data_IF_947321616885
#
_entry.id   IF_947321616885
#
_cell.length_a   1.000
_cell.length_b   1.000
_cell.length_c   1.000
_cell.angle_alpha   90.00
_cell.angle_beta   90.00
_cell.angle_gamma   90.00
#
_symmetry.space_group_name_H-M   'P 1'
#
loop_
_entity.id
_entity.type
_entity.pdbx_description
1 polymer ?
#
# COMPACT_ATOMS: atom_id res chain seq x y z
N UNK A 1 2.67 -19.49 21.67
CA UNK A 1 1.98 -19.24 20.86
C UNK A 1 3.05 -19.63 19.98
N UNK A 2 1.94 -20.59 19.07
CA UNK A 2 2.64 -21.11 17.86
C UNK A 2 3.01 -19.90 16.70
N UNK A 3 4.11 -19.56 15.90
CA UNK A 3 4.09 -19.22 14.82
C UNK A 3 3.67 -19.57 14.06
N UNK A 4 1.80 -18.64 13.43
CA UNK A 4 1.64 -18.99 12.13
C UNK A 4 2.18 -19.28 10.84
N UNK A 5 2.65 -20.41 10.30
CA UNK A 5 3.55 -20.39 9.02
C UNK A 5 2.85 -18.62 8.04
N UNK A 6 4.00 -18.20 7.96
CA UNK A 6 3.43 -17.07 6.89
C UNK A 6 3.08 -17.24 6.07
N UNK A 7 2.39 -16.80 5.57
CA UNK A 7 1.36 -17.46 3.89
C UNK A 7 2.43 -17.10 2.59
N UNK A 8 2.50 -17.75 1.82
CA UNK A 8 3.68 -17.46 0.79
C UNK A 8 3.70 -15.91 0.13
N UNK A 9 2.78 -15.12 0.01
CA UNK A 9 2.74 -13.83 -0.46
C UNK A 9 2.82 -13.28 0.26
N UNK A 10 2.53 -13.21 2.05
CA UNK A 10 3.15 -12.82 2.84
C UNK A 10 4.87 -12.68 3.02
N UNK A 11 5.33 -14.01 3.08
CA UNK A 11 6.75 -14.08 2.70
C UNK A 11 7.19 -13.05 1.86
N UNK A 12 6.87 -13.08 0.49
CA UNK A 12 7.18 -12.79 -0.57
C UNK A 12 6.96 -11.10 -0.68
N UNK A 13 5.87 -10.40 0.18
CA UNK A 13 5.72 -9.20 0.33
C UNK A 13 7.11 -8.26 1.04
N UNK A 14 7.37 -9.27 2.22
CA UNK A 14 8.48 -8.69 3.53
C UNK A 14 9.72 -9.25 2.52
N UNK A 15 9.98 -9.91 1.92
CA UNK A 15 11.58 -10.53 1.14
C UNK A 15 11.70 -8.92 0.40
N UNK A 16 10.79 -8.95 -0.58
CA UNK A 16 10.89 -7.98 -2.11
C UNK A 16 10.55 -6.47 -1.37
N UNK A 17 10.26 -6.43 0.03
CA UNK A 17 10.20 -5.20 0.71
C UNK A 17 11.36 -4.89 0.88
N UNK A 18 12.06 -5.87 1.76
CA UNK A 18 13.46 -5.59 2.36
C UNK A 18 14.86 -5.28 1.52
N UNK A 19 14.27 -6.04 -0.10
CA UNK A 19 14.94 -5.97 -0.75
C UNK A 19 14.87 -4.65 -1.71
N UNK A 20 13.70 -3.91 -1.63
CA UNK A 20 13.53 -2.52 -2.40
C UNK A 20 14.20 -1.39 -1.39
N UNK A 21 14.07 -1.99 -0.05
CA UNK A 21 14.88 -0.70 1.17
C UNK A 21 16.27 -0.79 1.02
N UNK A 22 17.41 -1.87 1.17
CA UNK A 22 18.27 -2.15 0.84
C UNK A 22 18.67 -1.49 -0.57
N UNK A 23 18.41 -1.36 -1.42
CA UNK A 23 18.39 -0.52 -3.27
C UNK A 23 17.81 0.60 -2.57
N UNK A 24 17.92 1.32 -1.91
CA UNK A 24 17.01 2.50 -1.58
C UNK A 24 15.86 2.94 -2.38
N UNK A 25 15.15 1.93 -2.76
CA UNK A 25 13.72 2.48 -3.21
C UNK A 25 12.61 3.00 -2.54
N UNK A 26 12.97 2.74 -1.04
CA UNK A 26 12.09 3.65 0.44
C UNK A 26 12.62 5.23 0.63
N UNK A 27 12.44 6.31 0.66
CA UNK A 27 12.81 7.10 1.19
C UNK A 27 13.35 7.35 2.67
N UNK A 28 13.07 6.16 3.54
CA UNK A 28 13.41 6.50 4.98
C UNK A 28 12.53 4.68 5.07
N UNK A 29 13.15 4.44 6.49
CA UNK A 29 12.96 2.88 7.23
C UNK A 29 11.78 3.68 7.66
N UNK A 30 10.73 2.34 8.59
CA UNK A 30 9.91 2.30 9.25
C UNK A 30 10.52 1.75 10.32
N UNK A 31 10.34 2.16 11.86
CA UNK A 31 11.04 1.36 13.17
C UNK A 31 9.87 1.02 13.49
N UNK A 32 9.46 -0.34 14.26
CA UNK A 32 9.10 -0.77 14.77
C UNK A 32 8.72 -0.94 16.42
N UNK A 33 9.91 0.26 17.13
CA UNK A 33 10.27 -0.01 18.14
C UNK A 33 8.86 0.65 19.02
N UNK A 34 9.10 0.51 20.04
CA UNK A 34 7.88 0.56 21.03
C UNK A 34 7.64 2.01 21.46
N UNK A 35 8.36 2.62 21.11
CA UNK A 35 8.26 4.42 20.89
C UNK A 35 7.84 4.72 19.48
N UNK A 36 7.55 3.94 18.33
CA UNK A 36 7.19 4.11 17.33
C UNK A 36 5.90 3.71 16.89
N UNK A 37 6.09 2.64 17.70
CA UNK A 37 4.24 1.95 17.69
C UNK A 37 3.42 1.67 18.73
N UNK A 38 2.53 2.23 19.43
CA UNK A 38 1.62 1.89 20.24
C UNK A 38 0.07 1.69 19.78
N UNK A 39 -0.31 0.50 20.54
CA UNK A 39 -1.71 0.02 20.48
C UNK A 39 -2.30 0.78 21.81
N UNK A 40 -3.20 1.56 21.41
CA UNK A 40 -4.38 2.62 22.19
C UNK A 40 -5.61 1.91 22.62
N UNK A 41 -5.94 1.49 23.55
CA UNK A 41 -7.32 0.63 23.80
C UNK A 41 -8.27 1.53 24.16
N UNK A 42 -9.49 1.63 23.96
CA UNK A 42 -10.98 2.64 23.99
C UNK A 42 -11.52 1.45 24.68
N UNK A 43 -12.47 2.14 25.63
CA UNK A 43 -13.40 1.04 26.19
C UNK A 43 -14.73 1.89 26.00
N UNK A 44 -16.06 1.88 25.60
CA UNK A 44 -17.30 2.66 25.80
C UNK A 44 -18.45 1.70 25.86
N UNK A 45 -19.25 2.14 25.61
CA UNK A 45 -20.76 1.43 26.15
C UNK A 45 -20.60 0.61 25.19
N UNK A 46 -20.31 0.89 23.81
CA UNK A 46 -19.98 -0.04 21.97
C UNK A 46 -19.51 -0.91 22.37
N UNK A 47 -18.35 -0.95 23.33
CA UNK A 47 -17.03 -2.78 23.38
C UNK A 47 -15.77 -1.97 23.34
N UNK A 48 -15.17 -2.47 23.16
CA UNK A 48 -13.39 -2.41 23.09
C UNK A 48 -12.85 -2.03 22.14
N UNK A 49 -12.36 -0.85 21.48
CA UNK A 49 -11.92 -0.69 20.39
C UNK A 49 -10.03 -0.98 20.74
N UNK A 50 -9.13 -0.74 19.59
CA UNK A 50 -7.65 -1.30 19.46
C UNK A 50 -7.27 -0.46 18.79
N UNK A 51 -6.94 0.71 18.94
CA UNK A 51 -6.13 1.99 17.73
C UNK A 51 -4.22 1.72 17.57
N UNK A 52 -4.09 1.19 16.56
CA UNK A 52 -2.13 1.07 15.87
C UNK A 52 -2.24 2.59 16.26
N UNK A 53 -1.76 3.26 16.79
CA UNK A 53 -1.05 4.35 16.80
C UNK A 53 0.97 4.11 16.28
N UNK A 54 1.21 4.68 14.89
CA UNK A 54 2.59 4.49 14.48
C UNK A 54 2.96 6.24 13.84
N UNK A 55 3.86 6.33 14.64
CA UNK A 55 5.30 7.78 14.65
C UNK A 55 6.03 7.28 13.37
N UNK A 56 5.89 7.85 12.52
CA UNK A 56 7.14 7.88 10.82
C UNK A 56 7.58 9.35 11.43
N UNK A 57 8.80 9.68 11.79
CA UNK A 57 9.34 10.91 12.04
C UNK A 57 9.67 10.95 10.65
N UNK A 58 11.06 10.51 9.63
CA UNK A 58 10.94 11.20 8.40
C UNK A 58 10.49 11.04 7.28
N UNK A 59 8.87 11.19 7.55
CA UNK A 59 8.18 11.05 6.65
C UNK A 59 7.23 12.19 6.11
N UNK A 60 7.40 12.80 7.46
CA UNK A 60 6.73 14.50 7.53
C UNK A 60 7.50 15.22 6.54
N UNK A 61 9.06 15.01 6.02
CA UNK A 61 9.89 15.83 5.43
C UNK A 61 10.21 15.06 4.55
N UNK A 62 10.55 13.72 4.46
CA UNK A 62 11.53 12.99 3.29
C UNK A 62 9.65 12.36 2.08
N UNK A 63 8.70 12.50 2.52
CA UNK A 63 7.40 12.43 1.54
C UNK A 63 6.86 13.35 0.38
N UNK A 64 7.41 13.56 -0.29
CA UNK A 64 6.68 14.53 -1.21
C UNK A 64 5.19 14.98 -1.10
N UNK A 65 5.20 16.00 -1.26
CA UNK A 65 4.03 17.01 -1.07
C UNK A 65 3.00 16.09 -2.04
N UNK A 66 2.23 16.04 -1.53
CA UNK A 66 1.00 15.68 -2.45
C UNK A 66 0.49 17.18 -3.61
N UNK A 67 0.09 16.53 -4.98
CA UNK A 67 -0.17 17.48 -5.97
C UNK A 67 -1.68 18.25 -5.40
N UNK A 68 -1.57 19.11 -5.33
CA UNK A 68 -2.69 20.25 -5.14
C UNK A 68 -3.78 19.36 -5.72
N UNK A 69 -5.14 18.88 -5.32
CA UNK A 69 -6.07 18.74 -6.10
C UNK A 69 -6.59 19.95 -6.92
N UNK A 70 -6.03 20.55 -8.12
CA UNK A 70 -6.34 21.68 -8.70
C UNK A 70 -7.85 21.10 -9.89
N UNK A 71 -8.32 20.14 -9.31
CA UNK A 71 -9.32 19.96 -10.56
C UNK A 71 -10.79 20.02 -9.30
N UNK A 72 -12.13 20.58 -9.54
CA UNK A 72 -13.00 20.54 -7.93
C UNK A 72 -13.92 19.29 -8.66
N UNK A 73 -13.53 18.18 -9.23
CA UNK A 73 -14.06 16.73 -9.77
C UNK A 73 -13.12 15.93 -8.73
N UNK A 74 -14.16 14.75 -8.49
CA UNK A 74 -13.44 13.42 -7.25
C UNK A 74 -13.30 12.16 -8.44
N UNK A 75 -13.67 12.53 -9.92
CA UNK A 75 -13.38 11.51 -11.42
C UNK A 75 -12.24 12.00 -12.27
N UNK A 76 -11.13 13.09 -11.92
CA UNK A 76 -10.80 13.56 -13.05
C UNK A 76 -9.92 12.25 -13.72
N UNK A 77 -10.02 12.92 -15.67
CA UNK A 77 -9.76 11.61 -16.22
C UNK A 77 -8.27 11.75 -16.17
N UNK A 78 -7.57 10.34 -16.76
CA UNK A 78 -6.18 9.82 -16.31
C UNK A 78 -5.28 11.07 -17.42
N UNK A 79 -4.35 11.53 -16.64
CA UNK A 79 -3.42 12.17 -17.39
C UNK A 79 -1.61 12.08 -17.65
N UNK A 80 -1.71 11.39 -18.93
CA UNK A 80 -0.05 10.74 -19.31
C UNK A 80 1.26 11.32 -19.06
N UNK A 81 1.09 13.40 -18.79
CA UNK A 81 1.80 13.70 -18.64
C UNK A 81 2.21 13.79 -17.24
N UNK A 82 1.38 13.97 -16.09
CA UNK A 82 1.60 13.79 -14.46
C UNK A 82 2.32 12.45 -13.96
N UNK A 83 2.81 12.29 -12.74
CA UNK A 83 3.21 11.25 -12.23
C UNK A 83 2.38 9.98 -12.63
N UNK A 84 2.52 8.56 -12.98
CA UNK A 84 1.88 7.31 -13.30
C UNK A 84 3.03 5.95 -13.30
N UNK A 85 2.69 5.05 -12.95
CA UNK A 85 3.62 3.67 -12.46
C UNK A 85 4.14 3.37 -13.14
N UNK A 86 3.84 3.92 -14.64
CA UNK A 86 5.07 3.24 -15.52
C UNK A 86 6.04 4.42 -15.78
N UNK A 87 6.32 5.15 -14.83
CA UNK A 87 7.42 5.99 -14.52
C UNK A 87 7.83 5.52 -13.48
N UNK A 88 8.05 4.69 -12.45
CA UNK A 88 8.67 4.69 -11.62
C UNK A 88 10.01 3.28 -12.31
N UNK A 89 11.11 3.51 -11.44
CA UNK A 89 12.14 2.78 -11.64
C UNK A 89 11.64 1.09 -11.47
N UNK A 90 12.64 0.27 -12.08
CA UNK A 90 12.48 -1.29 -12.70
C UNK A 90 12.71 -1.82 -10.54
N UNK A 91 13.57 -0.89 -9.98
CA UNK A 91 13.81 -1.82 -8.79
C UNK A 91 12.64 -1.46 -7.43
N UNK A 92 11.94 -0.55 -8.19
CA UNK A 92 11.02 0.17 -7.44
C UNK A 92 9.84 -1.48 -7.49
N UNK A 93 9.79 -1.66 -8.46
CA UNK A 93 8.91 -3.18 -8.74
C UNK A 93 9.20 -4.23 -8.32
N UNK A 94 8.48 -4.69 -7.08
CA UNK A 94 8.62 -5.77 -5.97
C UNK A 94 8.61 -7.15 -7.19
N UNK A 95 7.30 -7.31 -7.59
CA UNK A 95 6.95 -8.47 -8.28
C UNK A 95 6.00 -8.45 -9.59
N UNK A 96 5.63 -9.33 -9.78
CA UNK A 96 4.24 -9.13 -10.77
C UNK A 96 2.96 -10.47 -10.09
N UNK A 97 2.05 -10.00 -9.88
CA UNK A 97 0.98 -10.72 -8.78
C UNK A 97 0.01 -11.26 -10.20
N UNK A 98 -0.06 -12.64 -9.80
CA UNK A 98 -1.12 -13.22 -11.42
C UNK A 98 -2.31 -13.43 -10.78
N UNK A 99 -3.77 -12.42 -11.27
CA UNK A 99 -5.07 -12.98 -11.37
C UNK A 99 -5.22 -13.03 -12.43
N UNK A 100 -6.75 -13.74 -12.55
CA UNK A 100 -7.71 -13.45 -13.53
C UNK A 100 -7.36 -13.83 -14.63
N UNK A 101 -5.78 -14.17 -15.31
CA UNK A 101 -5.25 -14.66 -16.47
C UNK A 101 -4.51 -13.18 -16.79
N UNK A 102 -4.06 -12.71 -15.95
CA UNK A 102 -3.53 -11.38 -15.50
C UNK A 102 -2.12 -11.45 -15.17
N UNK A 103 -0.94 -10.40 -15.84
CA UNK A 103 -0.23 -10.05 -14.49
C UNK A 103 -0.54 -8.62 -13.93
N UNK A 104 -0.44 -8.63 -13.24
CA UNK A 104 -0.28 -7.11 -12.10
C UNK A 104 0.87 -6.66 -10.44
N UNK A 105 1.48 -5.56 -11.30
CA UNK A 105 2.68 -5.21 -10.83
C UNK A 105 2.35 -4.80 -9.52
N UNK A 106 3.06 -5.17 -8.34
CA UNK A 106 3.37 -4.84 -7.22
C UNK A 106 4.83 -4.10 -6.93
N UNK A 107 4.74 -2.94 -6.14
CA UNK A 107 5.63 -1.86 -5.95
C UNK A 107 5.84 -1.31 -4.92
N UNK A 108 7.01 -1.16 -4.58
CA UNK A 108 7.07 -0.55 -2.71
C UNK A 108 6.61 0.50 -3.02
N UNK A 109 5.87 0.99 -1.99
CA UNK A 109 5.41 2.56 -1.68
C UNK A 109 6.39 3.52 -1.10
N UNK A 110 7.44 3.94 -1.59
CA UNK A 110 8.49 4.86 -1.75
C UNK A 110 8.29 5.46 -0.75
N UNK A 111 7.14 5.91 0.14
CA UNK A 111 7.06 6.53 1.36
C UNK A 111 6.02 6.01 2.27
N UNK A 112 6.86 4.83 2.86
CA UNK A 112 6.03 3.52 3.52
C UNK A 112 5.35 4.54 4.69
N UNK A 113 4.30 3.44 4.77
CA UNK A 113 3.69 3.99 6.57
C UNK A 113 4.13 2.94 7.35
N UNK A 114 4.19 1.75 7.11
CA UNK A 114 4.42 0.44 7.86
C UNK A 114 5.50 -0.40 7.18
N UNK A 115 6.13 -0.90 7.46
CA UNK A 115 6.63 -2.25 7.33
C UNK A 115 6.05 -3.05 6.11
N UNK A 116 6.04 -3.38 4.75
CA UNK A 116 5.66 -4.25 4.25
C UNK A 116 4.77 -2.94 3.24
N UNK A 117 4.70 -1.84 3.39
CA UNK A 117 3.93 -1.25 2.44
C UNK A 117 4.15 -1.00 1.08
N UNK A 118 3.39 -2.02 0.62
CA UNK A 118 3.22 -1.73 -1.12
C UNK A 118 2.40 -1.42 -1.83
N UNK A 119 2.15 -1.10 -3.10
CA UNK A 119 1.04 -0.66 -4.33
C UNK A 119 1.06 -1.74 -5.01
N UNK A 120 -0.22 -2.27 -5.31
CA UNK A 120 -1.27 -3.00 -5.98
C UNK A 120 -1.39 -2.09 -7.38
N UNK A 121 -0.91 -2.45 -8.84
CA UNK A 121 -1.22 -1.29 -9.86
C UNK A 121 -1.69 -2.81 -10.82
N UNK A 122 -3.02 -2.49 -10.67
CA UNK A 122 -3.69 -3.52 -11.92
C UNK A 122 -3.72 -2.96 -12.94
N UNK A 123 -3.59 -3.71 -14.41
CA UNK A 123 -3.78 -3.40 -15.57
C UNK A 123 -2.19 -2.57 -15.83
N UNK A 124 -1.46 -1.54 -14.92
CA UNK A 124 -0.33 -1.04 -15.09
C UNK A 124 -0.30 -0.33 -16.36
N UNK A 125 -0.29 -0.59 -17.81
CA UNK A 125 -0.14 -0.68 -19.04
C UNK A 125 -1.31 -0.08 -19.33
N UNK A 126 -2.45 -0.10 -18.79
CA UNK A 126 -3.82 0.62 -19.07
C UNK A 126 -3.78 1.87 -18.90
N UNK A 127 -3.32 1.99 -18.67
CA UNK A 127 -3.07 3.59 -17.96
C UNK A 127 -4.81 4.27 -17.20
N UNK A 128 -4.95 3.38 -16.71
CA UNK A 128 -6.32 3.70 -15.80
C UNK A 128 -6.66 4.59 -14.73
N UNK A 129 -7.64 5.35 -14.76
CA UNK A 129 -7.47 7.03 -13.95
C UNK A 129 -7.73 5.89 -12.28
N UNK A 130 -7.43 6.70 -11.13
CA UNK A 130 -7.76 6.28 -9.88
C UNK A 130 -9.31 5.98 -9.83
N UNK A 131 -9.62 5.08 -10.37
CA UNK A 131 -11.53 4.65 -10.13
C UNK A 131 -11.59 3.25 -10.55
N UNK A 132 -12.07 2.66 -9.30
CA UNK A 132 -12.59 1.51 -9.45
C UNK A 132 -13.21 0.35 -10.66
N UNK A 133 -12.54 -0.26 -11.36
CA UNK A 133 -13.25 -1.29 -12.22
C UNK A 133 -13.84 -2.47 -11.68
N UNK A 134 -14.54 -3.79 -12.62
CA UNK A 134 -14.82 -4.93 -12.11
C UNK A 134 -13.66 -5.39 -11.98
N UNK A 135 -12.71 -5.81 -12.65
CA UNK A 135 -11.55 -6.55 -12.77
C UNK A 135 -10.33 -5.75 -11.62
N UNK A 136 -10.35 -4.69 -11.57
CA UNK A 136 -9.57 -3.93 -10.51
C UNK A 136 -9.85 -4.62 -9.09
N UNK A 137 -11.31 -4.61 -8.95
CA UNK A 137 -12.07 -5.20 -7.15
C UNK A 137 -11.47 -6.48 -7.53
N UNK A 138 -12.19 -7.18 -8.31
CA UNK A 138 -11.59 -8.85 -8.75
C UNK A 138 -10.22 -9.21 -8.21
N UNK A 139 -9.20 -8.35 -8.74
CA UNK A 139 -7.70 -8.68 -8.21
C UNK A 139 -7.69 -8.32 -6.69
N UNK A 140 -8.12 -6.81 -6.76
CA UNK A 140 -7.66 -6.38 -5.34
C UNK A 140 -8.24 -7.56 -4.03
N UNK A 141 -9.14 -7.59 -4.22
CA UNK A 141 -10.15 -8.98 -3.56
C UNK A 141 -9.25 -10.24 -3.53
N UNK A 142 -8.94 -10.46 -5.02
CA UNK A 142 -7.81 -11.94 -4.54
C UNK A 142 -6.68 -11.39 -4.01
N UNK A 143 -5.95 -10.68 -4.05
CA UNK A 143 -4.77 -10.29 -3.16
C UNK A 143 -5.07 -10.29 -1.69
N UNK A 144 -6.06 -9.36 -1.41
CA UNK A 144 -6.49 -9.07 0.07
C UNK A 144 -6.86 -11.06 0.60
N UNK A 145 -7.40 -11.59 0.02
CA UNK A 145 -7.71 -13.69 0.22
C UNK A 145 -6.39 -13.51 0.70
N UNK A 146 -5.43 -13.52 -0.75
CA UNK A 146 -4.46 -14.09 -0.22
C UNK A 146 -3.35 -13.91 0.60
N UNK A 147 -3.76 -12.68 1.00
CA UNK A 147 -3.13 -12.03 2.29
C UNK A 147 -3.14 -12.27 3.52
N UNK A 148 -4.81 -12.51 3.40
CA UNK A 148 -5.43 -12.79 4.83
C UNK A 148 -5.02 -13.34 5.96
N UNK A 149 -4.28 -14.52 5.98
CA UNK A 149 -3.51 -15.35 7.13
C UNK A 149 -2.49 -14.34 7.56
N UNK A 150 -1.79 -13.12 7.38
CA UNK A 150 -0.70 -12.88 8.13
C UNK A 150 -1.11 -11.47 8.91
N UNK A 151 -2.81 -11.21 8.49
CA UNK A 151 -3.31 -9.72 8.87
C UNK A 151 -3.25 -8.61 7.74
N UNK A 152 -3.07 -9.43 6.54
CA UNK A 152 -2.60 -7.93 5.79
C UNK A 152 -4.10 -7.44 5.20
N UNK A 153 -3.94 -6.13 4.95
CA UNK A 153 -4.42 -5.10 4.51
C UNK A 153 -4.68 -4.81 3.17
N UNK A 154 -5.71 -4.85 2.25
CA UNK A 154 -6.16 -4.12 0.79
C UNK A 154 -7.04 -2.85 1.30
N UNK A 155 -6.27 -1.72 1.05
CA UNK A 155 -7.43 -0.42 0.22
C UNK A 155 -7.21 0.32 -0.30
N UNK A 156 -8.47 0.85 -0.54
CA UNK A 156 -8.64 2.19 -1.85
C UNK A 156 -8.98 3.39 -1.51
N UNK A 157 -8.07 4.38 -1.71
CA UNK A 157 -8.70 5.54 -2.19
C UNK A 157 -8.55 6.26 -3.31
N UNK A 158 -10.09 7.03 -3.48
CA UNK A 158 -10.03 7.71 -4.72
C UNK A 158 -9.39 9.03 -4.50
N UNK A 159 -9.52 9.83 -5.84
CA UNK A 159 -9.04 10.96 -5.85
C UNK A 159 -9.81 11.98 -4.56
N UNK A 160 -11.03 11.79 -5.22
CA UNK A 160 -11.88 12.64 -3.69
C UNK A 160 -11.26 12.05 -2.04
N UNK A 161 -10.75 10.69 -1.95
CA UNK A 161 -10.19 10.53 0.00
C UNK A 161 -8.84 10.34 -0.28
N UNK A 162 -8.13 11.48 -1.03
CA UNK A 162 -7.07 11.68 -0.67
C UNK A 162 -5.87 10.97 -1.39
N UNK A 163 -6.29 10.25 -2.63
CA UNK A 163 -5.34 9.45 -3.46
C UNK A 163 -4.35 10.57 -3.88
N UNK A 164 -2.75 10.34 -3.98
CA UNK A 164 -2.00 11.62 -4.48
C UNK A 164 -1.50 11.09 -5.89
N UNK A 165 -1.89 10.36 -6.72
CA UNK A 165 -1.94 9.64 -7.97
C UNK A 165 -3.14 9.12 -8.73
N UNK A 166 -3.55 9.85 -9.98
CA UNK A 166 -4.56 9.74 -10.78
C UNK A 166 -3.86 8.47 -11.47
N UNK A 167 -3.82 7.34 -10.90
CA UNK A 167 -3.00 5.67 -11.64
C UNK A 167 -3.73 5.25 -11.12
N UNK A 168 -4.86 3.87 -11.45
CA UNK A 168 -5.49 3.02 -10.71
C UNK A 168 -4.19 2.19 -9.67
N UNK A 169 -4.92 2.59 -8.46
CA UNK A 169 -3.91 1.73 -7.58
C UNK A 169 -5.08 1.23 -6.46
N UNK A 170 -3.92 0.21 -5.42
CA UNK A 170 -4.44 -0.20 -4.57
C UNK A 170 -3.12 0.02 -3.27
N UNK A 171 -3.29 0.20 -2.07
CA UNK A 171 -2.16 0.45 -1.10
C UNK A 171 -2.68 -1.28 -0.51
N UNK A 172 -1.84 -1.38 -0.16
CA UNK A 172 -1.51 -3.20 0.60
C UNK A 172 -0.31 -2.87 1.49
N UNK A 173 -0.67 -3.60 2.85
CA UNK A 173 0.24 -3.66 3.76
C UNK A 173 -0.62 -4.62 4.81
N UNK A 174 0.76 -5.26 6.03
CA UNK A 174 0.62 -6.11 7.30
C UNK A 174 0.82 -5.32 8.28
N UNK A 175 -0.64 -5.09 8.64
CA UNK A 175 -0.59 -4.43 10.13
C UNK A 175 0.37 -4.48 11.34
N UNK A 176 1.00 -3.49 11.56
CA UNK A 176 1.55 -3.79 12.83
C UNK A 176 1.67 -4.76 13.47
N UNK A 177 2.19 -6.03 14.52
CA UNK A 177 1.46 -6.73 15.41
C UNK A 177 0.85 -5.99 17.10
N UNK A 178 -0.50 -6.15 16.56
CA UNK A 178 -0.98 -5.50 18.19
C UNK A 178 -0.55 -6.71 19.13
N UNK A 179 0.58 -6.52 19.58
CA UNK A 179 1.14 -6.94 20.87
C UNK A 179 -0.12 -7.17 21.64
#
# INVERSE_FOLDING_TARGET
MTSAKRGWLEKLVFDTFNEAEKRGCVRYSVSLSPTHLRHVRTSDEGGTRVYPIQLVEERATAKRRAAKVEDETTLPPFDPSKFHFLKVKEEEVMFEYEADGDKHAVIVNASPVCRSHCLIVPFRSHLLPQVLTRGAVSVGLRFASDMHSGGGVVGFNSIGAFASVNHLHFQAYFLPDAV
#
